data_IF_100011917166
#
_entry.id   IF_100011917166
#
_cell.length_a   1.000
_cell.length_b   1.000
_cell.length_c   1.000
_cell.angle_alpha   90.00
_cell.angle_beta   90.00
_cell.angle_gamma   90.00
#
_symmetry.space_group_name_H-M   'P 1'
#
loop_
_entity.id
_entity.type
_entity.pdbx_description
1 polymer ?
#
# COMPACT_ATOMS: atom_id res chain seq x y z
N UNK A 1 6.21 -24.12 3.12
CA UNK A 1 6.68 -23.31 2.49
C UNK A 1 5.67 -21.57 2.58
N UNK A 2 4.40 -22.19 2.19
CA UNK A 2 3.27 -21.07 2.40
C UNK A 2 3.97 -19.89 3.63
N UNK A 3 3.46 -20.74 4.90
CA UNK A 3 3.85 -19.86 6.31
C UNK A 3 5.34 -19.25 6.33
N UNK A 4 6.22 -19.83 6.03
CA UNK A 4 7.27 -18.74 5.74
C UNK A 4 7.28 -17.82 5.21
N UNK A 5 6.63 -17.49 3.95
CA UNK A 5 6.66 -16.56 3.02
C UNK A 5 5.34 -15.17 3.58
N UNK A 6 4.72 -15.98 4.18
CA UNK A 6 3.56 -15.02 5.21
C UNK A 6 4.44 -14.47 6.35
N UNK A 7 4.90 -15.26 6.88
CA UNK A 7 6.17 -14.63 8.12
C UNK A 7 7.03 -13.78 7.53
N UNK A 8 7.59 -14.15 6.29
CA UNK A 8 8.69 -12.95 5.31
C UNK A 8 7.72 -11.20 4.83
N UNK A 9 6.94 -11.93 4.89
CA UNK A 9 5.91 -10.63 4.10
C UNK A 9 5.26 -9.67 5.29
N UNK A 10 5.06 -10.22 6.01
CA UNK A 10 4.63 -9.37 7.34
C UNK A 10 6.08 -9.19 8.25
N UNK A 11 6.76 -9.24 8.29
CA UNK A 11 8.04 -8.98 9.06
C UNK A 11 8.19 -8.04 8.23
N UNK A 12 8.76 -7.81 6.76
CA UNK A 12 8.68 -6.34 5.93
C UNK A 12 7.40 -5.74 5.77
N UNK A 13 6.67 -5.99 5.67
CA UNK A 13 5.22 -4.58 6.55
C UNK A 13 5.52 -4.45 7.45
N UNK A 14 5.71 -5.21 9.00
CA UNK A 14 5.87 -4.53 10.01
C UNK A 14 6.60 -3.76 10.07
N UNK A 15 8.10 -3.95 9.61
CA UNK A 15 9.44 -2.94 9.04
C UNK A 15 9.33 -1.66 8.32
N UNK A 16 8.40 -2.08 7.99
CA UNK A 16 7.93 -0.94 7.29
C UNK A 16 7.05 0.08 7.40
N UNK A 17 6.38 0.13 8.34
CA UNK A 17 5.39 1.07 9.45
C UNK A 17 5.93 1.80 10.37
N UNK A 18 7.38 1.51 10.77
CA UNK A 18 8.61 1.81 11.66
C UNK A 18 9.48 2.72 11.15
N UNK A 19 10.13 2.34 9.62
CA UNK A 19 10.25 3.61 8.62
C UNK A 19 9.23 4.38 8.33
N UNK A 20 8.20 4.38 7.93
CA UNK A 20 7.19 5.27 8.05
C UNK A 20 7.35 6.29 9.22
N UNK A 21 7.22 6.20 10.15
CA UNK A 21 6.59 6.80 11.55
C UNK A 21 8.36 7.65 11.04
N UNK A 22 9.29 6.89 10.83
CA UNK A 22 10.24 7.54 11.46
C UNK A 22 11.14 8.56 10.65
N UNK A 23 10.63 8.39 9.42
CA UNK A 23 10.35 8.32 8.01
C UNK A 23 9.82 10.10 7.99
N UNK A 24 8.76 10.03 8.82
CA UNK A 24 7.78 11.46 8.97
C UNK A 24 8.19 12.18 9.85
N UNK A 25 8.97 12.58 10.99
CA UNK A 25 9.76 13.14 11.56
C UNK A 25 10.66 14.38 10.76
N UNK A 26 11.34 13.42 10.05
CA UNK A 26 12.01 14.55 8.67
C UNK A 26 12.01 14.90 7.84
N UNK A 27 10.84 14.12 7.05
CA UNK A 27 10.15 14.64 5.78
C UNK A 27 8.85 14.45 5.45
N UNK A 28 8.34 15.53 4.92
CA UNK A 28 6.59 15.27 4.11
C UNK A 28 6.38 14.01 3.86
N UNK A 29 4.71 14.31 4.39
CA UNK A 29 4.05 12.84 3.68
C UNK A 29 4.47 12.51 2.67
N UNK A 30 4.26 13.90 1.87
CA UNK A 30 4.34 13.24 0.20
C UNK A 30 6.07 13.02 -0.31
N UNK A 31 6.70 14.16 0.25
CA UNK A 31 7.96 13.74 -0.47
C UNK A 31 8.73 12.48 0.26
N UNK A 32 8.58 11.85 1.17
CA UNK A 32 8.57 9.94 1.44
C UNK A 32 7.70 9.60 1.14
N UNK A 33 6.57 9.67 0.53
CA UNK A 33 5.48 8.74 -0.36
C UNK A 33 6.33 8.57 -1.74
N UNK A 34 6.96 9.85 -2.41
CA UNK A 34 7.49 9.91 -3.69
C UNK A 34 8.68 9.24 -3.75
N UNK A 35 9.42 9.35 -2.52
CA UNK A 35 11.06 8.74 -2.74
C UNK A 35 10.75 7.23 -2.54
N UNK A 36 10.17 6.84 -1.63
CA UNK A 36 9.74 5.18 -2.04
C UNK A 36 9.49 4.63 -3.03
N UNK A 37 8.38 5.30 -3.44
CA UNK A 37 7.51 4.90 -4.82
C UNK A 37 8.59 4.67 -6.10
N UNK A 38 9.67 5.91 -6.19
CA UNK A 38 11.18 5.76 -7.41
C UNK A 38 11.76 4.53 -6.54
N UNK A 39 12.27 4.38 -5.91
CA UNK A 39 13.25 3.12 -5.82
C UNK A 39 12.51 1.99 -6.02
N UNK A 40 10.92 1.86 -5.23
CA UNK A 40 10.24 0.38 -6.01
C UNK A 40 9.95 0.21 -7.79
N UNK A 41 9.56 1.45 -8.56
CA UNK A 41 9.67 1.99 -9.36
C UNK A 41 11.10 0.66 -10.36
N UNK A 42 11.97 2.26 -9.59
CA UNK A 42 13.61 1.39 -10.02
C UNK A 42 13.43 0.00 -9.74
N UNK A 43 13.35 -0.85 -8.61
CA UNK A 43 13.73 -1.76 -8.35
C UNK A 43 12.37 -2.75 -9.38
N UNK A 44 11.24 -2.64 -9.45
CA UNK A 44 10.32 -3.29 -10.33
C UNK A 44 11.15 -3.55 -11.92
N UNK A 45 11.86 -2.36 -12.11
CA UNK A 45 12.66 -2.31 -13.31
C UNK A 45 13.60 -3.06 -13.71
N UNK A 46 14.21 -3.20 -12.70
CA UNK A 46 15.25 -4.12 -12.36
C UNK A 46 14.74 -5.48 -12.56
N UNK A 47 13.99 -5.89 -11.44
CA UNK A 47 13.31 -7.29 -11.43
C UNK A 47 12.70 -7.80 -12.69
N UNK A 48 11.71 -6.65 -13.63
CA UNK A 48 11.60 -7.42 -15.04
C UNK A 48 12.81 -7.73 -15.96
N UNK A 49 13.73 -6.89 -16.07
CA UNK A 49 15.14 -6.89 -17.07
C UNK A 49 15.68 -8.27 -16.52
N UNK A 50 15.73 -8.43 -15.28
CA UNK A 50 16.72 -9.92 -14.93
C UNK A 50 15.74 -10.77 -15.48
N UNK A 51 14.30 -11.13 -15.03
CA UNK A 51 13.38 -11.99 -15.27
C UNK A 51 13.36 -12.58 -16.96
N UNK A 52 13.31 -10.86 -17.87
CA UNK A 52 13.31 -11.00 -19.17
C UNK A 52 14.86 -11.77 -20.05
N UNK A 53 16.03 -11.92 -19.23
CA UNK A 53 17.18 -12.42 -19.42
C UNK A 53 17.40 -13.80 -19.24
N UNK A 54 16.37 -14.15 -17.89
CA UNK A 54 16.48 -15.39 -16.97
C UNK A 54 15.43 -16.26 -18.51
N UNK A 55 14.91 -15.83 -18.90
CA UNK A 55 13.90 -16.74 -20.18
C UNK A 55 12.16 -17.20 -19.16
N UNK A 56 12.61 -16.16 -17.90
CA UNK A 56 11.38 -16.69 -17.12
C UNK A 56 10.30 -15.66 -17.32
N UNK A 57 9.74 -15.22 -18.33
CA UNK A 57 8.91 -14.50 -18.73
C UNK A 57 7.73 -15.20 -18.47
N UNK A 58 6.57 -15.22 -17.76
CA UNK A 58 5.29 -15.57 -17.83
C UNK A 58 4.44 -15.66 -18.78
N UNK A 59 4.33 -16.92 -18.80
CA UNK A 59 3.99 -17.54 -20.31
C UNK A 59 2.37 -16.94 -20.66
N UNK A 60 1.86 -15.79 -19.97
CA UNK A 60 1.32 -14.94 -19.92
C UNK A 60 1.39 -13.83 -20.25
N UNK A 61 2.67 -13.52 -21.11
CA UNK A 61 3.50 -12.18 -21.41
C UNK A 61 4.28 -12.31 -22.68
N UNK A 62 4.18 -13.83 -22.96
CA UNK A 62 4.10 -13.87 -24.39
C UNK A 62 3.14 -12.95 -25.75
N UNK A 63 4.23 -12.70 -26.93
CA UNK A 63 4.00 -11.38 -27.78
C UNK A 63 2.87 -11.09 -27.20
N UNK A 64 1.80 -11.01 -26.47
CA UNK A 64 0.64 -10.12 -26.18
C UNK A 64 1.23 -8.85 -24.92
N UNK A 65 2.15 -8.96 -24.92
CA UNK A 65 2.39 -7.52 -23.90
C UNK A 65 2.23 -6.11 -24.12
N UNK A 66 1.57 -5.49 -25.51
CA UNK A 66 0.69 -4.56 -26.26
C UNK A 66 -0.37 -4.94 -26.14
N UNK A 67 -1.05 -6.14 -26.68
CA UNK A 67 -2.47 -6.05 -27.04
C UNK A 67 -3.30 -5.49 -26.30
N UNK A 68 -2.53 -5.84 -24.70
CA UNK A 68 -3.82 -5.05 -23.66
C UNK A 68 -3.38 -3.83 -22.79
N UNK A 69 -2.13 -2.94 -23.78
CA UNK A 69 -2.35 -1.93 -23.28
C UNK A 69 -2.94 -0.79 -22.81
N UNK A 70 -3.98 -0.56 -23.56
CA UNK A 70 -5.24 0.13 -23.30
C UNK A 70 -6.17 -0.41 -21.95
N UNK A 71 -5.98 -1.78 -21.58
CA UNK A 71 -6.06 -2.28 -20.22
C UNK A 71 -5.32 -1.92 -19.15
N UNK A 72 -3.90 -2.42 -18.91
CA UNK A 72 -3.21 -2.60 -18.54
C UNK A 72 -2.38 -0.49 -17.94
N UNK A 73 -2.98 -0.10 -18.67
CA UNK A 73 -3.30 1.93 -18.76
C UNK A 73 -4.15 2.23 -17.87
N UNK A 74 -5.28 1.98 -18.10
CA UNK A 74 -6.35 2.33 -17.54
C UNK A 74 -6.52 1.76 -15.83
N UNK A 75 -6.55 0.26 -16.25
CA UNK A 75 -6.14 -0.70 -14.43
C UNK A 75 -4.90 -0.27 -13.64
N UNK A 76 -3.75 -0.06 -14.43
CA UNK A 76 -2.70 0.85 -13.57
C UNK A 76 -2.79 2.19 -13.02
N UNK A 77 -3.63 3.06 -13.91
CA UNK A 77 -4.09 4.51 -13.28
C UNK A 77 -5.02 4.43 -12.49
N UNK A 78 -6.02 3.63 -12.65
CA UNK A 78 -7.39 3.88 -11.43
C UNK A 78 -6.67 3.24 -10.15
N UNK A 79 -5.79 2.09 -10.52
CA UNK A 79 -5.07 1.38 -9.48
C UNK A 79 -4.65 2.46 -8.59
N UNK A 80 -3.47 3.21 -9.44
CA UNK A 80 -2.41 4.41 -8.87
C UNK A 80 -2.90 5.02 -8.35
N UNK A 81 -3.95 5.92 -8.87
CA UNK A 81 -4.77 6.88 -8.22
C UNK A 81 -5.25 6.68 -6.79
N UNK A 82 -5.85 5.40 -7.15
CA UNK A 82 -6.24 4.92 -5.67
C UNK A 82 -5.40 4.71 -4.48
N UNK A 83 -4.16 3.92 -4.65
CA UNK A 83 -3.21 3.64 -4.49
C UNK A 83 -2.51 4.73 -3.95
N UNK A 84 -2.17 5.83 -4.38
CA UNK A 84 -1.47 7.27 -3.98
C UNK A 84 -2.42 7.50 -2.81
N UNK A 85 -4.03 8.30 -3.60
CA UNK A 85 -5.02 8.31 -2.39
C UNK A 85 -4.84 7.78 -0.91
N UNK A 86 -4.69 6.41 -0.70
CA UNK A 86 -4.23 5.46 0.77
C UNK A 86 -3.56 5.54 0.85
N UNK A 87 -2.42 6.02 0.24
CA UNK A 87 -1.24 5.87 1.24
C UNK A 87 -0.55 7.13 1.62
N UNK A 88 -0.81 8.63 0.67
CA UNK A 88 -1.03 9.74 1.26
C UNK A 88 -1.91 10.29 2.12
N UNK A 89 -3.09 9.43 2.51
CA UNK A 89 -3.98 9.64 3.99
C UNK A 89 -3.38 8.49 5.28
N UNK A 90 -2.44 7.70 4.53
CA UNK A 90 -1.85 6.63 5.29
C UNK A 90 -0.84 7.67 6.26
N UNK A 91 0.27 7.97 5.34
CA UNK A 91 1.84 8.97 5.33
C UNK A 91 1.18 9.96 6.61
N UNK A 92 0.23 10.79 6.14
CA UNK A 92 -0.57 12.06 7.37
C UNK A 92 -1.01 11.28 8.27
N UNK A 93 -1.67 10.35 8.57
CA UNK A 93 -2.07 10.14 9.79
C UNK A 93 -1.45 9.55 10.59
N UNK A 94 0.05 8.49 9.96
CA UNK A 94 0.83 8.02 11.09
C UNK A 94 1.58 9.28 11.71
N UNK A 95 2.24 10.62 11.34
CA UNK A 95 2.57 11.41 11.69
C UNK A 95 2.04 12.06 12.24
N UNK A 96 0.15 11.89 12.71
CA UNK A 96 -0.09 12.89 13.74
C UNK A 96 -0.69 11.64 14.85
N UNK A 97 -0.58 10.23 14.39
CA UNK A 97 -1.11 9.20 15.47
C UNK A 97 0.14 8.45 15.90
N UNK A 98 0.04 7.65 17.24
CA UNK A 98 0.74 6.10 17.68
C UNK A 98 1.07 5.37 16.26
N UNK A 99 1.85 4.66 15.83
CA UNK A 99 2.18 3.67 15.14
C UNK A 99 1.65 2.48 15.25
N UNK A 100 1.21 2.15 16.45
CA UNK A 100 0.32 1.53 16.84
C UNK A 100 -1.25 1.23 16.32
N UNK A 101 -1.62 2.34 17.08
CA UNK A 101 -3.08 2.87 16.20
C UNK A 101 -3.15 3.05 14.57
N UNK A 102 -2.05 3.43 14.18
CA UNK A 102 -1.73 3.31 13.34
C UNK A 102 -1.85 2.50 11.92
N UNK A 103 -1.17 1.25 12.52
CA UNK A 103 -1.15 0.04 12.83
C UNK A 103 -2.59 -0.67 12.44
N UNK A 104 -3.56 -0.62 13.17
CA UNK A 104 -4.54 -0.97 13.65
C UNK A 104 -5.49 -0.24 13.06
N UNK A 105 -6.03 0.81 12.46
CA UNK A 105 -6.94 1.75 11.62
C UNK A 105 -6.85 1.05 10.54
N UNK A 106 -5.50 1.14 10.08
CA UNK A 106 -5.10 0.55 8.60
C UNK A 106 -5.63 -0.75 8.55
N UNK A 107 -5.12 -1.47 9.46
CA UNK A 107 -5.54 -2.86 9.09
C UNK A 107 -7.29 -3.58 9.30
N UNK A 108 -8.01 -2.36 9.67
CA UNK A 108 -9.22 -2.31 9.45
C UNK A 108 -9.87 -2.87 7.53
N UNK A 109 -9.17 -2.53 6.82
CA UNK A 109 -9.25 -2.60 5.30
C UNK A 109 -8.98 -4.26 5.32
N UNK A 110 -8.97 -5.34 6.24
CA UNK A 110 -8.94 -6.66 6.29
C UNK A 110 -10.56 -7.04 6.81
N UNK A 111 -10.88 -5.82 7.28
CA UNK A 111 -12.47 -6.29 7.58
C UNK A 111 -13.52 -5.60 6.47
N UNK A 112 -13.07 -4.71 5.93
CA UNK A 112 -13.67 -3.92 5.07
C UNK A 112 -13.78 -4.68 3.12
N UNK A 113 -12.65 -5.19 3.38
CA UNK A 113 -12.55 -6.16 2.08
C UNK A 113 -13.70 -6.81 1.85
N UNK A 114 -13.51 -7.93 2.68
CA UNK A 114 -14.97 -9.30 2.47
C UNK A 114 -16.19 -7.99 2.64
N UNK A 115 -16.01 -7.16 3.30
CA UNK A 115 -17.80 -6.56 3.66
C UNK A 115 -17.90 -6.20 2.34
N UNK A 116 -17.29 -5.10 1.70
CA UNK A 116 -17.06 -4.99 -0.07
C UNK A 116 -17.40 -5.44 -0.92
N UNK A 117 -16.93 -7.16 -0.75
CA UNK A 117 -16.66 -8.02 -1.74
C UNK A 117 -18.11 -8.63 -1.42
N UNK A 118 -19.02 -8.67 -0.74
CA UNK A 118 -20.23 -9.23 0.02
C UNK A 118 -21.37 -8.38 -1.22
N UNK A 119 -21.19 -6.62 -1.15
CA UNK A 119 -22.00 -5.61 -1.79
C UNK A 119 -21.63 -5.77 -3.17
N UNK A 120 -20.58 -6.64 -3.91
CA UNK A 120 -20.02 -6.66 -5.32
C UNK A 120 -20.84 -8.09 -5.69
N UNK A 121 -20.81 -8.72 -4.45
CA UNK A 121 -22.19 -10.02 -5.41
C UNK A 121 -21.43 -11.44 -4.68
N UNK A 122 -20.30 -11.21 -4.33
CA UNK A 122 -19.30 -12.49 -3.11
C UNK A 122 -20.21 -13.03 -2.00
N UNK A 123 -19.99 -14.34 -2.33
CA UNK A 123 -20.54 -14.70 -0.97
C UNK A 123 -19.15 -15.35 -0.03
N UNK A 124 -19.04 -14.88 0.73
CA UNK A 124 -17.73 -15.27 2.18
C UNK A 124 -18.34 -16.73 2.50
N UNK A 125 -17.78 -17.18 2.55
CA UNK A 125 -17.98 -18.36 3.55
C UNK A 125 -18.07 -18.29 4.99
N UNK A 126 -18.45 -19.41 5.90
CA UNK A 126 -18.58 -18.35 7.80
C UNK A 126 -17.25 -18.55 8.25
N UNK A 127 -15.70 -19.32 7.37
CA UNK A 127 -14.65 -19.89 7.63
C UNK A 127 -13.90 -18.37 7.66
N UNK A 128 -14.58 -17.40 6.70
CA UNK A 128 -13.56 -16.29 6.38
C UNK A 128 -13.91 -15.56 7.33
N UNK A 129 -15.64 -15.31 7.96
CA UNK A 129 -15.73 -14.49 8.87
C UNK A 129 -15.17 -14.50 10.57
N UNK A 130 -15.11 -16.05 10.68
CA UNK A 130 -14.40 -15.93 11.63
C UNK A 130 -12.58 -15.91 11.89
N UNK A 131 -12.42 -15.81 10.49
CA UNK A 131 -10.97 -15.84 10.95
C UNK A 131 -10.86 -14.05 10.98
N UNK A 132 -11.87 -13.44 10.26
CA UNK A 132 -11.92 -12.08 10.57
C UNK A 132 -11.62 -10.91 11.81
N UNK A 133 -13.71 -12.35 12.07
CA UNK A 133 -13.38 -11.64 13.67
C UNK A 133 -12.32 -12.14 14.52
N UNK A 134 -11.62 -13.12 14.60
CA UNK A 134 -10.40 -13.47 15.16
C UNK A 134 -8.55 -12.24 15.14
N UNK A 135 -9.02 -12.08 13.60
CA UNK A 135 -7.79 -11.11 13.41
C UNK A 135 -8.17 -9.81 14.01
N UNK A 136 -9.51 -9.10 14.04
CA UNK A 136 -9.79 -8.07 14.40
C UNK A 136 -9.45 -8.05 16.26
N UNK A 137 -9.72 -9.00 16.99
CA UNK A 137 -9.78 -9.21 18.36
C UNK A 137 -7.89 -9.42 18.40
N UNK A 138 -7.00 -10.54 17.78
CA UNK A 138 -5.90 -10.20 18.46
C UNK A 138 -5.10 -9.04 17.91
N UNK A 139 -5.70 -7.86 16.82
CA UNK A 139 -5.23 -6.96 16.23
C UNK A 139 -5.36 -5.79 17.67
N UNK A 140 -6.72 -5.76 18.13
CA UNK A 140 -7.21 -5.56 18.94
C UNK A 140 -6.19 -5.12 20.46
N UNK A 141 -5.98 -6.69 20.77
CA UNK A 141 -5.24 -7.12 21.61
C UNK A 141 -3.98 -6.39 21.88
N UNK A 142 -3.30 -6.90 20.70
CA UNK A 142 -1.84 -6.10 20.28
C UNK A 142 -1.73 -4.54 20.05
N UNK A 143 -2.85 -3.44 19.87
CA UNK A 143 -2.12 -2.82 19.51
C UNK A 143 -2.89 -1.82 20.72
N UNK A 144 -4.02 -2.02 21.30
CA UNK A 144 -4.77 -1.10 22.43
C UNK A 144 -5.13 -1.76 23.58
N UNK A 145 -4.88 -2.89 23.71
CA UNK A 145 -5.16 -2.99 24.91
C UNK A 145 -4.17 -2.75 26.34
N UNK A 146 -4.52 -1.99 27.17
CA UNK A 146 -4.14 -1.66 28.31
C UNK A 146 -3.32 0.00 27.49
N UNK A 147 -3.58 0.74 26.38
CA UNK A 147 -2.17 1.68 26.03
C UNK A 147 -2.79 3.06 26.09
N UNK A 148 -4.45 3.11 25.14
CA UNK A 148 -4.92 4.04 25.15
C UNK A 148 -6.02 4.42 24.89
N UNK A 149 -7.33 5.56 25.17
CA UNK A 149 -9.06 5.60 24.70
C UNK A 149 -8.88 5.65 23.40
N UNK A 150 -9.71 4.77 22.81
CA UNK A 150 -10.09 5.02 20.99
C UNK A 150 -10.97 7.09 21.00
N UNK A 151 -10.01 7.17 21.21
CA UNK A 151 -10.45 8.67 21.15
C UNK A 151 -10.56 9.37 19.04
N UNK A 152 -11.20 9.58 18.55
CA UNK A 152 -11.19 9.92 17.61
C UNK A 152 -11.00 11.41 16.91
N UNK A 153 -9.10 11.55 17.14
CA UNK A 153 -8.54 12.44 16.67
C UNK A 153 -8.65 13.11 14.97
N UNK A 154 -8.16 14.39 14.58
CA UNK A 154 -8.22 14.14 13.17
C UNK A 154 -7.31 13.39 12.34
N UNK A 155 -6.35 12.71 13.29
CA UNK A 155 -5.16 11.55 12.25
C UNK A 155 -6.00 10.27 12.56
N UNK A 156 -7.10 9.89 13.06
CA UNK A 156 -7.51 8.50 13.27
C UNK A 156 -8.33 8.61 12.43
N UNK A 157 -9.39 9.88 11.84
CA UNK A 157 -9.98 9.70 10.90
C UNK A 157 -9.76 9.96 9.30
N UNK A 158 -8.19 10.18 9.06
CA UNK A 158 -7.58 9.96 8.30
C UNK A 158 -7.52 8.92 7.90
N UNK A 159 -6.61 7.82 8.94
CA UNK A 159 -6.26 6.66 8.80
C UNK A 159 -7.67 5.33 8.79
N UNK A 160 -9.14 5.80 9.00
CA UNK A 160 -9.97 5.49 8.67
C UNK A 160 -10.60 5.54 7.10
N UNK A 161 -10.38 7.17 7.06
CA UNK A 161 -10.52 6.86 5.25
C UNK A 161 -9.73 6.20 4.59
N UNK A 162 -7.88 6.23 4.61
CA UNK A 162 -7.08 5.24 4.09
C UNK A 162 -7.99 3.71 4.48
N UNK A 163 -8.02 3.27 5.17
CA UNK A 163 -8.75 1.68 5.52
C UNK A 163 -9.51 1.70 4.09
N UNK A 164 -10.45 2.77 3.85
CA UNK A 164 -11.75 2.88 2.60
C UNK A 164 -10.74 2.62 1.46
N UNK A 165 -10.02 3.66 1.43
CA UNK A 165 -9.42 3.44 0.51
C UNK A 165 -8.48 2.02 -0.59
N UNK A 166 -7.89 1.70 0.64
CA UNK A 166 -7.34 0.70 0.78
C UNK A 166 -7.86 -0.86 0.09
N UNK A 167 -8.80 -0.58 0.43
CA UNK A 167 -10.20 -1.37 0.11
C UNK A 167 -10.91 -1.28 -1.11
N UNK A 168 -11.06 -0.39 -1.83
CA UNK A 168 -10.98 0.43 -2.83
C UNK A 168 -10.14 0.01 -4.04
N UNK A 169 -8.74 0.13 -3.70
CA UNK A 169 -7.61 -0.14 -4.36
C UNK A 169 -7.26 -1.56 -4.39
N UNK A 170 -7.60 -2.43 -3.23
CA UNK A 170 -7.41 -3.67 -3.70
C UNK A 170 -8.80 -4.74 -4.61
N UNK A 171 -9.93 -3.99 -4.13
CA UNK A 171 -11.24 -4.24 -5.32
C UNK A 171 -11.10 -3.83 -6.66
N UNK A 172 -10.28 -2.76 -6.95
CA UNK A 172 -9.64 -2.40 -8.29
C UNK A 172 -8.54 -3.86 -8.79
N UNK A 173 -7.54 -3.83 -7.98
CA UNK A 173 -6.68 -4.77 -8.30
C UNK A 173 -7.30 -6.06 -8.06
N UNK A 174 -7.98 -6.81 -7.52
CA UNK A 174 -8.50 -7.96 -8.00
C UNK A 174 -9.43 -8.04 -9.33
N UNK A 175 -9.56 -6.82 -9.38
CA UNK A 175 -10.70 -6.99 -10.52
C UNK A 175 -9.81 -7.09 -12.21
N UNK A 176 -8.72 -6.12 -12.12
CA UNK A 176 -7.91 -6.12 -12.92
C UNK A 176 -6.69 -7.30 -13.10
N UNK A 177 -6.02 -7.78 -12.10
CA UNK A 177 -5.00 -8.80 -12.24
C UNK A 177 -5.49 -10.35 -12.78
N UNK A 178 -6.61 -10.58 -12.88
CA UNK A 178 -6.58 -11.82 -13.96
C UNK A 178 -6.42 -11.34 -15.23
N UNK A 179 -6.76 -9.98 -15.88
CA UNK A 179 -6.31 -9.82 -16.99
C UNK A 179 -4.97 -9.55 -17.81
N UNK A 180 -4.21 -8.95 -16.47
CA UNK A 180 -2.83 -8.63 -16.55
C UNK A 180 -1.50 -9.12 -15.78
N UNK A 181 -0.96 -9.11 -16.23
CA UNK A 181 0.32 -9.08 -15.26
C UNK A 181 0.56 -8.56 -14.42
N UNK A 182 0.75 -9.30 -13.10
CA UNK A 182 0.83 -8.41 -11.69
C UNK A 182 1.70 -7.89 -11.23
N UNK A 183 3.14 -8.21 -12.02
CA UNK A 183 4.86 -7.13 -12.18
C UNK A 183 3.73 -6.19 -12.81
N UNK A 184 3.83 -5.57 -13.98
CA UNK A 184 3.35 -4.42 -14.89
C UNK A 184 2.54 -3.80 -14.26
N UNK A 185 1.30 -4.41 -14.09
CA UNK A 185 0.13 -3.84 -12.69
C UNK A 185 0.88 -3.11 -12.26
N UNK A 186 1.67 -3.54 -11.23
CA UNK A 186 2.43 -3.11 -10.19
C UNK A 186 2.91 -1.71 -10.60
N UNK A 187 3.89 -2.14 -11.61
CA UNK A 187 4.62 -1.03 -11.87
C UNK A 187 4.21 -0.11 -12.56
N UNK A 188 3.17 0.00 -13.07
CA UNK A 188 2.41 1.17 -13.92
C UNK A 188 1.41 1.84 -12.18
N UNK A 189 0.95 1.17 -11.01
CA UNK A 189 0.65 1.76 -10.21
C UNK A 189 1.75 2.17 -9.47
N UNK A 190 2.68 1.96 -9.24
CA UNK A 190 3.77 2.85 -8.58
C UNK A 190 4.52 3.61 -9.10
N UNK A 191 4.69 3.76 -10.40
CA UNK A 191 4.63 4.78 -11.45
C UNK A 191 3.66 6.09 -11.56
N UNK A 192 2.57 5.66 -11.70
CA UNK A 192 1.66 6.71 -11.31
C UNK A 192 1.31 7.01 -10.14
N UNK A 193 1.55 6.28 -9.12
CA UNK A 193 2.23 7.08 -7.26
C UNK A 193 3.23 7.93 -7.31
N UNK A 194 4.44 7.28 -7.97
CA UNK A 194 5.83 8.68 -7.96
C UNK A 194 5.49 9.76 -8.93
N UNK A 195 4.72 9.70 -9.83
CA UNK A 195 4.29 11.13 -10.37
C UNK A 195 3.64 11.81 -9.60
N UNK A 196 2.37 11.67 -9.42
CA UNK A 196 1.37 12.09 -8.59
C UNK A 196 2.21 12.52 -6.83
N UNK A 197 2.80 11.87 -6.46
CA UNK A 197 3.55 12.28 -5.31
C UNK A 197 4.32 13.39 -5.13
N UNK A 198 5.47 12.83 -6.73
CA UNK A 198 6.34 14.25 -6.80
C UNK A 198 5.69 15.66 -7.11
N UNK A 199 4.85 15.87 -7.79
CA UNK A 199 3.70 16.69 -8.10
C UNK A 199 3.00 17.80 -6.92
N UNK A 200 2.83 16.86 -5.98
CA UNK A 200 1.89 17.01 -4.58
C UNK A 200 3.13 17.50 -3.56
N UNK A 201 4.32 16.69 -3.71
CA UNK A 201 5.51 17.21 -2.95
C UNK A 201 6.18 18.32 -3.00
N UNK A 202 6.11 18.91 -4.72
CA UNK A 202 6.56 20.29 -5.25
C UNK A 202 5.90 21.22 -5.14
N UNK A 203 4.36 20.63 -4.68
CA UNK A 203 3.11 22.15 -4.86
C UNK A 203 3.22 22.27 -3.11
N UNK A 204 2.85 21.21 -2.05
CA UNK A 204 2.73 21.88 -0.65
C UNK A 204 3.98 21.60 0.43
N UNK A 205 5.39 20.98 -0.24
CA UNK A 205 5.94 20.31 0.49
C UNK A 205 7.57 21.21 0.35
N UNK A 206 7.24 21.90 -0.29
CA UNK A 206 8.80 22.16 -0.98
C UNK A 206 9.94 21.61 -1.09
N UNK A 207 10.53 19.67 -1.18
CA UNK A 207 11.30 19.23 -0.44
C UNK A 207 12.57 20.08 -0.81
N UNK A 208 13.76 20.03 0.36
CA UNK A 208 15.17 20.21 0.21
C UNK A 208 15.94 19.18 0.42
N UNK A 209 17.21 19.55 -0.75
CA UNK A 209 18.20 18.26 -0.28
C UNK A 209 18.71 17.75 1.26
N UNK A 210 18.66 18.85 1.71
CA UNK A 210 18.92 18.37 3.67
C UNK A 210 18.10 17.16 4.07
N UNK A 211 16.70 17.41 4.10
CA UNK A 211 15.73 16.50 4.51
C UNK A 211 16.14 15.27 3.85
N UNK A 212 16.34 14.73 2.53
CA UNK A 212 17.04 14.17 1.96
C UNK A 212 17.91 12.90 2.74
N UNK A 213 19.09 14.26 3.30
CA UNK A 213 20.15 13.94 3.81
C UNK A 213 19.83 13.51 5.25
N UNK A 214 18.82 13.85 6.06
CA UNK A 214 18.46 14.04 7.54
C UNK A 214 18.07 12.46 7.54
N UNK A 215 16.76 12.29 6.41
CA UNK A 215 16.46 10.87 6.54
C UNK A 215 17.56 9.68 6.39
N UNK A 216 18.30 9.98 5.48
CA UNK A 216 19.50 8.38 5.10
C UNK A 216 20.26 8.41 6.30
N UNK A 217 20.77 9.56 6.95
CA UNK A 217 21.36 9.07 8.00
C UNK A 217 20.71 8.73 9.07
N UNK A 218 19.54 8.58 9.51
CA UNK A 218 18.63 8.22 10.34
C UNK A 218 17.86 6.97 10.22
N UNK A 219 17.65 6.86 8.76
CA UNK A 219 17.40 5.70 9.05
C UNK A 219 17.93 4.49 8.46
#
# INVERSE_FOLDING_TARGET
>A
RRQRQMCIRDSIWGTAFVAQSVGSDYMGPYTFLASRSWLACAFLLGLMAVLRKMGKTNPAAEPGFWQNKKVLLRGGIFCGVALFAASAAQQMGIGTTSTAKAGFMTALYVVLVPVAGVFLGSRPGVKLWCCVAASVVGLYLLCLAGRDTLSLTGGEWQLLVCAILFTAQIMLVNHFSPQLDGIQLSFVQFFVVSVLSTIFAFVFEAPSPDQFRACLLYT
#
